data_IF_075249689187
#
_entry.id   IF_075249689187
#
_cell.length_a   1.000
_cell.length_b   1.000
_cell.length_c   1.000
_cell.angle_alpha   90.00
_cell.angle_beta   90.00
_cell.angle_gamma   90.00
#
_symmetry.space_group_name_H-M   'P 1'
#
loop_
_entity.id
_entity.type
_entity.pdbx_description
1 polymer ?
#
# COMPACT_ATOMS: atom_id res chain seq x y z
N UNK A 1 -55.21 18.30 35.97
CA UNK A 1 -55.62 17.49 34.21
C UNK A 1 -54.10 18.06 33.43
N UNK A 2 -52.98 18.02 33.44
CA UNK A 2 -51.99 18.10 32.20
C UNK A 2 -50.76 17.55 32.63
N UNK A 3 -50.31 16.68 32.08
CA UNK A 3 -49.06 15.74 32.45
C UNK A 3 -48.65 14.32 31.04
N UNK A 4 -49.26 14.48 29.94
CA UNK A 4 -49.18 13.38 29.18
C UNK A 4 -48.77 14.00 27.41
N UNK A 5 -48.56 15.39 27.42
CA UNK A 5 -48.10 15.80 26.11
C UNK A 5 -46.27 16.11 26.20
N UNK A 6 -45.36 16.11 27.09
CA UNK A 6 -44.52 16.17 27.00
C UNK A 6 -43.46 15.03 26.35
N UNK A 7 -43.98 13.51 27.04
CA UNK A 7 -42.98 12.29 26.51
C UNK A 7 -43.09 11.94 25.88
N UNK A 8 -44.16 11.60 24.69
CA UNK A 8 -44.36 11.94 23.65
C UNK A 8 -43.49 12.31 22.07
N UNK A 9 -43.15 13.78 22.75
CA UNK A 9 -42.62 14.38 21.95
C UNK A 9 -41.10 13.80 21.85
N UNK A 10 -40.46 13.71 23.17
CA UNK A 10 -38.95 13.44 23.06
C UNK A 10 -38.64 11.87 22.85
N UNK A 11 -40.00 11.03 22.87
CA UNK A 11 -39.54 9.88 21.94
C UNK A 11 -39.01 9.83 20.45
N UNK A 12 -40.20 10.43 20.11
CA UNK A 12 -40.12 10.87 18.52
C UNK A 12 -39.00 11.64 18.53
N UNK A 13 -38.37 12.52 19.06
CA UNK A 13 -37.69 13.08 18.15
C UNK A 13 -35.89 12.54 18.43
N UNK A 14 -36.09 11.32 18.80
CA UNK A 14 -34.80 10.53 19.22
C UNK A 14 -35.06 9.24 18.51
N UNK A 15 -36.05 8.51 18.25
CA UNK A 15 -36.40 7.98 16.84
C UNK A 15 -35.90 8.42 15.69
N UNK A 16 -36.40 9.51 15.79
CA UNK A 16 -35.58 10.40 14.34
C UNK A 16 -34.73 10.50 13.70
N UNK A 17 -33.95 10.71 14.90
CA UNK A 17 -32.56 10.98 15.15
C UNK A 17 -31.69 9.68 15.16
N UNK A 18 -32.26 8.88 15.44
CA UNK A 18 -31.71 6.83 15.05
C UNK A 18 -31.73 6.65 13.90
N UNK A 19 -33.32 7.17 13.25
CA UNK A 19 -33.53 6.80 11.32
C UNK A 19 -32.57 7.53 10.73
N UNK A 20 -32.43 8.74 11.20
CA UNK A 20 -31.53 9.68 9.90
C UNK A 20 -30.10 9.19 10.36
N UNK A 21 -29.05 8.57 11.65
CA UNK A 21 -27.95 8.24 12.33
C UNK A 21 -27.92 6.75 11.54
N UNK A 22 -28.72 6.12 11.53
CA UNK A 22 -28.87 5.15 10.95
C UNK A 22 -28.91 4.55 9.06
N UNK A 23 -29.79 6.04 8.78
CA UNK A 23 -29.73 6.00 6.99
C UNK A 23 -28.75 6.80 6.64
N UNK A 24 -27.52 7.76 7.50
CA UNK A 24 -26.45 8.10 7.34
C UNK A 24 -25.28 7.19 7.20
N UNK A 25 -25.34 5.89 8.24
CA UNK A 25 -24.40 4.72 8.08
C UNK A 25 -24.91 3.85 6.90
N UNK A 26 -26.08 3.49 6.19
CA UNK A 26 -26.46 3.12 5.40
C UNK A 26 -26.29 3.35 3.90
N UNK A 27 -26.00 4.68 3.65
CA UNK A 27 -25.29 5.52 2.47
C UNK A 27 -23.67 5.45 2.18
N UNK A 28 -22.82 3.98 2.93
CA UNK A 28 -21.43 4.31 2.92
C UNK A 28 -21.52 3.28 1.56
N UNK A 29 -21.33 4.68 0.42
CA UNK A 29 -20.87 3.52 -0.95
C UNK A 29 -19.28 2.94 -0.76
N UNK A 30 -20.02 1.78 -1.01
CA UNK A 30 -19.50 0.54 -1.29
C UNK A 30 -18.50 1.17 -2.24
N UNK A 31 -17.11 0.83 -1.91
CA UNK A 31 -15.94 0.96 -3.17
C UNK A 31 -15.18 -0.12 -3.05
N UNK A 32 -14.76 -0.94 -4.25
CA UNK A 32 -14.14 -1.53 -4.36
C UNK A 32 -12.73 -1.64 -4.08
N UNK A 33 -11.65 -2.55 -3.79
CA UNK A 33 -10.24 -2.63 -3.19
C UNK A 33 -9.91 -2.17 -4.47
N UNK A 34 -9.99 -1.95 -5.53
CA UNK A 34 -9.41 -1.84 -6.99
C UNK A 34 -9.48 -0.65 -7.35
N UNK A 35 -10.67 0.32 -6.95
CA UNK A 35 -10.75 1.66 -6.99
C UNK A 35 -9.95 2.25 -6.15
N UNK A 36 -10.35 2.23 -4.81
CA UNK A 36 -8.94 2.43 -3.93
C UNK A 36 -7.80 2.41 -4.18
N UNK A 37 -7.17 1.16 -4.67
CA UNK A 37 -5.98 1.08 -5.57
C UNK A 37 -5.47 2.14 -6.27
N UNK A 38 -6.09 1.95 -7.32
CA UNK A 38 -6.29 3.65 -8.52
C UNK A 38 -6.15 4.59 -8.30
N UNK A 39 -6.90 4.87 -6.51
CA UNK A 39 -6.48 6.60 -6.17
C UNK A 39 -5.64 6.60 -5.52
N UNK A 40 -4.84 5.69 -5.25
CA UNK A 40 -3.56 5.78 -4.60
C UNK A 40 -2.63 5.79 -5.67
N UNK A 41 -2.64 5.59 -6.97
CA UNK A 41 -1.69 5.38 -8.11
C UNK A 41 -1.89 7.03 -8.42
N UNK A 42 -3.15 7.41 -8.74
CA UNK A 42 -3.62 8.54 -9.29
C UNK A 42 -2.83 9.75 -8.24
N UNK A 43 -2.91 9.31 -7.12
CA UNK A 43 -2.57 10.37 -5.79
C UNK A 43 -1.05 10.48 -5.22
N UNK A 44 -0.14 9.30 -5.62
CA UNK A 44 1.08 9.32 -5.13
C UNK A 44 1.79 9.22 -6.40
N UNK A 45 2.41 10.33 -6.08
CA UNK A 45 3.88 10.96 -7.40
C UNK A 45 4.58 10.29 -7.30
N UNK A 46 5.76 9.83 -8.23
CA UNK A 46 7.03 9.80 -8.51
C UNK A 46 7.72 9.89 -6.90
N UNK A 47 8.55 8.74 -7.08
CA UNK A 47 9.57 8.56 -5.66
C UNK A 47 10.59 8.71 -5.92
N UNK A 48 11.41 9.59 -5.19
CA UNK A 48 12.83 9.92 -5.36
C UNK A 48 13.77 9.28 -4.39
N UNK A 49 14.99 8.66 -5.37
CA UNK A 49 15.72 7.67 -5.08
C UNK A 49 16.86 8.76 -3.56
N UNK A 50 16.55 8.73 -2.84
CA UNK A 50 17.50 9.29 -1.82
C UNK A 50 19.10 8.51 -1.65
N UNK A 51 18.58 7.26 -1.03
CA UNK A 51 19.18 5.87 -0.92
C UNK A 51 20.28 5.36 -2.05
N UNK A 52 21.96 6.11 -1.38
CA UNK A 52 23.24 5.77 -2.19
C UNK A 52 23.45 4.20 -1.49
N UNK A 53 24.06 3.51 -2.76
CA UNK A 53 24.66 2.28 -2.96
C UNK A 53 26.21 2.58 -3.18
N UNK A 54 26.97 3.37 -1.92
CA UNK A 54 28.67 3.60 -2.37
C UNK A 54 29.32 2.68 -2.61
N UNK A 55 29.46 1.33 -2.63
CA UNK A 55 30.05 0.06 -3.02
C UNK A 55 29.87 -0.13 -4.58
N UNK A 56 28.11 0.11 -4.91
CA UNK A 56 27.70 -0.55 -6.70
C UNK A 56 27.57 1.08 -7.44
N UNK A 57 28.13 2.24 -6.38
CA UNK A 57 27.76 3.26 -7.35
C UNK A 57 26.45 3.87 -7.73
N UNK A 58 25.30 3.05 -7.61
CA UNK A 58 24.00 3.69 -7.59
C UNK A 58 23.20 4.03 -6.57
N UNK A 59 22.04 4.97 -7.05
CA UNK A 59 21.11 5.43 -6.20
C UNK A 59 19.74 4.80 -6.33
N UNK A 60 19.26 4.78 -5.27
CA UNK A 60 17.98 3.61 -5.08
C UNK A 60 16.64 4.09 -4.22
N UNK A 61 15.58 4.08 -4.48
CA UNK A 61 14.47 4.72 -3.87
C UNK A 61 14.84 3.42 -2.55
N UNK A 62 14.53 4.06 -1.29
CA UNK A 62 14.60 3.37 -0.25
C UNK A 62 12.95 2.84 0.25
N UNK A 63 12.72 1.53 1.32
CA UNK A 63 11.69 1.62 1.72
C UNK A 63 10.97 2.82 2.35
N UNK A 64 11.99 3.84 3.46
CA UNK A 64 11.20 4.86 3.55
C UNK A 64 10.73 6.02 3.03
N UNK A 65 11.26 6.41 1.60
CA UNK A 65 11.11 7.15 0.45
C UNK A 65 10.09 6.76 -0.31
N UNK A 66 9.81 5.49 0.01
CA UNK A 66 8.37 4.59 -0.83
C UNK A 66 7.37 5.22 0.06
N UNK A 67 7.11 4.23 1.32
CA UNK A 67 6.25 4.65 2.48
C UNK A 67 5.91 6.13 2.65
N UNK A 68 7.07 6.90 2.75
CA UNK A 68 6.40 8.69 2.84
C UNK A 68 5.80 8.98 1.91
N UNK A 69 5.74 8.80 0.60
CA UNK A 69 4.98 9.35 -0.61
C UNK A 69 3.59 8.21 -0.42
N UNK A 70 3.48 7.27 -0.54
CA UNK A 70 2.62 6.63 -0.80
C UNK A 70 1.46 6.09 0.69
N UNK A 71 1.85 6.18 1.79
CA UNK A 71 1.38 6.19 3.10
C UNK A 71 0.17 7.10 3.24
N UNK A 72 0.52 8.91 2.91
CA UNK A 72 -0.56 9.67 2.70
C UNK A 72 -1.50 9.26 1.86
N UNK A 73 -1.59 8.30 0.64
CA UNK A 73 -2.09 8.72 -0.44
C UNK A 73 -3.23 6.95 -0.30
N UNK A 74 -2.64 6.07 0.60
CA UNK A 74 -3.10 4.81 1.39
C UNK A 74 -4.42 5.19 2.46
N UNK A 75 -3.60 5.90 2.88
CA UNK A 75 -4.48 6.50 3.98
C UNK A 75 -5.92 7.47 3.41
N UNK A 76 -5.81 7.92 2.78
CA UNK A 76 -6.68 8.68 2.25
C UNK A 76 -7.61 7.79 1.53
N UNK A 77 -7.44 7.36 0.75
CA UNK A 77 -7.95 5.87 -0.20
C UNK A 77 -8.50 4.83 0.82
N UNK A 78 -8.55 5.10 1.93
CA UNK A 78 -8.78 4.03 3.38
C UNK A 78 -8.54 2.64 3.26
N UNK A 79 -7.11 2.47 2.75
CA UNK A 79 -6.72 1.17 2.26
C UNK A 79 -5.17 1.26 2.89
N UNK A 80 -4.81 -0.62 3.30
CA UNK A 80 -3.28 -1.00 4.46
C UNK A 80 -2.93 -1.87 3.41
N UNK A 81 -1.80 -2.00 3.66
CA UNK A 81 -1.12 -3.30 3.59
C UNK A 81 -0.24 -4.32 4.38
N UNK A 82 -0.76 -5.13 4.75
CA UNK A 82 0.38 -6.58 5.94
C UNK A 82 0.78 -7.10 5.35
N UNK A 83 1.77 -7.84 5.93
CA UNK A 83 2.00 -9.44 5.76
C UNK A 83 0.73 -10.24 6.42
N UNK A 84 0.68 -11.10 5.01
CA UNK A 84 -0.38 -12.09 5.55
C UNK A 84 0.18 -13.61 5.75
N UNK A 85 1.28 -14.07 5.43
CA UNK A 85 2.26 -15.37 5.30
C UNK A 85 3.38 -15.35 4.75
N UNK A 86 4.34 -16.36 5.05
CA UNK A 86 5.47 -16.19 4.95
C UNK A 86 5.88 -17.72 4.99
N UNK A 87 6.79 -18.20 3.96
CA UNK A 87 7.04 -19.78 3.49
C UNK A 87 8.49 -19.58 3.16
N UNK A 88 9.23 -20.06 3.84
CA UNK A 88 10.64 -20.24 4.32
C UNK A 88 11.10 -21.06 2.89
N UNK A 89 11.51 -21.25 1.90
CA UNK A 89 11.99 -21.80 0.72
C UNK A 89 13.26 -22.20 0.65
N UNK A 90 14.24 -21.55 1.55
CA UNK A 90 15.69 -21.96 2.00
C UNK A 90 15.85 -21.22 2.75
N UNK A 91 16.66 -21.67 3.64
CA UNK A 91 17.59 -21.30 4.55
C UNK A 91 19.46 -22.13 4.78
N UNK A 92 20.22 -21.12 4.14
CA UNK A 92 21.55 -21.46 4.01
C UNK A 92 22.52 -20.64 5.18
N UNK A 93 23.78 -21.13 5.52
CA UNK A 93 25.18 -20.54 6.48
C UNK A 93 26.08 -20.89 5.12
N UNK A 94 26.14 -19.76 4.23
CA UNK A 94 27.16 -19.96 3.94
C UNK A 94 28.31 -19.27 4.32
N UNK A 95 29.53 -19.73 5.04
CA UNK A 95 30.67 -19.06 5.95
C UNK A 95 29.86 -17.99 6.91
N UNK A 96 30.20 -16.54 7.01
CA UNK A 96 29.90 -16.30 8.17
C UNK A 96 28.11 -15.28 7.69
N UNK A 97 27.55 -15.90 6.37
CA UNK A 97 26.26 -15.05 5.93
C UNK A 97 25.00 -15.79 5.97
N UNK A 98 24.51 -15.30 6.23
CA UNK A 98 22.71 -16.45 6.94
C UNK A 98 22.05 -15.61 5.79
N UNK A 99 21.94 -16.55 4.92
CA UNK A 99 20.93 -16.37 3.81
C UNK A 99 19.06 -16.83 3.89
N UNK A 100 18.31 -16.21 3.63
CA UNK A 100 16.69 -16.97 3.64
C UNK A 100 16.19 -16.27 2.38
N UNK A 101 15.66 -16.94 1.87
CA UNK A 101 14.78 -16.87 0.69
C UNK A 101 13.69 -17.31 1.29
N UNK A 102 12.52 -16.37 1.04
CA UNK A 102 10.72 -16.93 1.17
C UNK A 102 10.18 -15.99 0.38
N UNK A 103 8.93 -17.01 0.45
CA UNK A 103 7.62 -16.33 -0.34
C UNK A 103 6.77 -15.49 0.77
N UNK A 104 6.78 -14.63 0.37
CA UNK A 104 5.69 -13.07 1.30
C UNK A 104 4.55 -13.19 0.55
N UNK A 105 3.27 -13.32 0.96
CA UNK A 105 2.39 -13.18 0.60
C UNK A 105 1.90 -11.20 1.68
N UNK A 106 1.97 -10.34 0.80
CA UNK A 106 1.34 -8.99 1.71
C UNK A 106 0.02 -9.27 1.20
N UNK A 107 -1.00 -8.62 2.38
CA UNK A 107 -2.40 -8.58 1.68
C UNK A 107 -2.67 -6.45 1.85
N UNK A 108 -3.63 -6.65 0.85
CA UNK A 108 -4.35 -5.04 0.63
C UNK A 108 -5.41 -5.01 1.26
N UNK A 109 -6.21 -4.80 2.16
CA UNK A 109 -7.34 -4.58 2.50
C UNK A 109 -7.95 -3.13 2.68
N UNK A 110 -8.95 -3.16 2.72
CA UNK A 110 -9.78 -1.34 3.34
C UNK A 110 -10.31 -1.63 4.53
N UNK A 111 -11.01 -0.34 4.72
CA UNK A 111 -11.45 -0.19 5.97
C UNK A 111 -12.34 -0.39 6.09
N UNK A 112 -13.68 -0.20 6.82
CA UNK A 112 -15.44 -0.53 6.22
C UNK A 112 -16.05 0.67 5.35
N UNK A 113 -16.57 0.29 4.26
CA UNK A 113 -16.88 0.52 3.14
C UNK A 113 -15.95 0.45 1.54
N UNK A 114 -14.72 0.10 2.13
CA UNK A 114 -13.94 -0.75 1.03
C UNK A 114 -14.01 -2.20 1.01
N UNK A 115 -14.56 -2.58 -0.17
CA UNK A 115 -14.93 -4.61 -0.67
C UNK A 115 -13.80 -5.20 -1.15
N UNK A 116 -13.48 -6.18 -0.51
CA UNK A 116 -12.41 -6.85 -1.48
C UNK A 116 -10.95 -6.86 -0.63
N UNK A 117 -10.02 -7.64 -0.83
CA UNK A 117 -8.62 -7.51 -0.71
C UNK A 117 -7.76 -8.13 -1.89
N UNK A 118 -7.02 -7.92 -2.36
CA UNK A 118 -5.48 -7.97 -3.34
C UNK A 118 -4.38 -8.91 -2.34
N UNK A 119 -4.09 -9.80 -2.46
CA UNK A 119 -2.56 -10.74 -2.03
C UNK A 119 -1.93 -10.24 -2.99
N UNK A 120 -0.84 -10.19 -2.94
CA UNK A 120 0.74 -9.81 -3.18
C UNK A 120 1.28 -10.79 -3.17
N UNK A 121 1.87 -11.31 -3.58
CA UNK A 121 2.77 -12.54 -3.67
C UNK A 121 4.32 -12.03 -3.70
N UNK A 122 5.26 -12.16 -3.39
CA UNK A 122 6.67 -11.79 -3.56
C UNK A 122 7.64 -12.97 -3.03
N UNK A 123 8.50 -13.27 -4.16
CA UNK A 123 9.76 -14.29 -3.70
C UNK A 123 11.08 -12.81 -3.44
N UNK A 124 11.40 -12.94 -2.23
CA UNK A 124 12.49 -11.98 -2.03
C UNK A 124 13.75 -12.93 -1.04
N UNK A 125 14.55 -12.34 -0.52
CA UNK A 125 16.30 -12.83 0.28
C UNK A 125 16.24 -11.75 0.74
N UNK A 126 16.84 -12.53 2.11
CA UNK A 126 17.56 -11.80 3.10
C UNK A 126 19.00 -12.21 3.53
N UNK A 127 20.27 -11.39 3.05
CA UNK A 127 21.12 -11.55 3.16
C UNK A 127 21.99 -11.36 4.57
N UNK A 128 22.68 -11.78 5.14
CA UNK A 128 23.22 -10.82 6.36
C UNK A 128 24.41 -11.48 7.06
N UNK A 129 25.45 -11.11 7.77
CA UNK A 129 26.64 -11.48 8.69
C UNK A 129 26.57 -12.09 9.77
N UNK A 130 25.24 -11.45 10.59
CA UNK A 130 24.79 -11.49 11.69
C UNK A 130 22.92 -12.29 11.83
N UNK A 131 22.43 -11.46 12.67
CA UNK A 131 21.38 -11.52 13.00
C UNK A 131 20.40 -10.77 12.53
N UNK A 132 20.35 -9.99 11.20
CA UNK A 132 19.19 -9.18 10.64
C UNK A 132 18.52 -9.97 8.87
N UNK A 133 19.34 -11.05 8.55
CA UNK A 133 18.82 -11.33 7.61
C UNK A 133 17.05 -11.77 7.38
N UNK A 134 16.67 -11.82 8.23
CA UNK A 134 15.17 -11.43 8.19
C UNK A 134 14.70 -10.55 8.60
N UNK A 135 14.93 -9.43 9.15
CA UNK A 135 14.49 -8.01 8.91
C UNK A 135 14.67 -7.49 7.47
N UNK A 136 16.24 -7.80 6.95
CA UNK A 136 16.42 -7.51 5.49
C UNK A 136 15.28 -8.09 4.86
N UNK A 137 15.20 -9.24 5.00
CA UNK A 137 14.16 -10.10 3.70
C UNK A 137 12.34 -9.39 4.02
N UNK A 138 11.73 -9.11 4.92
CA UNK A 138 10.53 -8.31 5.46
C UNK A 138 10.54 -7.24 4.79
N UNK A 139 11.73 -5.93 5.04
CA UNK A 139 11.87 -4.49 4.26
C UNK A 139 12.02 -4.74 2.96
N UNK A 140 13.29 -5.96 2.34
CA UNK A 140 12.60 -5.97 1.03
C UNK A 140 11.69 -6.72 0.23
N UNK A 141 11.10 -7.33 1.00
CA UNK A 141 9.48 -8.12 0.57
C UNK A 141 8.27 -7.03 0.00
N UNK A 142 8.00 -6.28 1.33
CA UNK A 142 7.49 -5.07 1.72
C UNK A 142 7.85 -3.84 0.47
N UNK A 143 8.76 -3.38 0.06
CA UNK A 143 9.36 -2.99 -1.04
C UNK A 143 9.03 -3.44 -2.32
N UNK A 144 9.42 -4.77 -2.45
CA UNK A 144 8.57 -5.53 -3.66
C UNK A 144 7.18 -5.16 -4.01
N UNK A 145 6.82 -5.64 -2.94
CA UNK A 145 5.42 -5.64 -2.90
C UNK A 145 4.37 -4.49 -2.98
N UNK A 146 4.65 -3.09 -2.62
CA UNK A 146 4.12 -1.55 -2.53
C UNK A 146 5.05 -1.28 -4.83
N UNK A 147 6.24 -1.57 -5.17
CA UNK A 147 6.40 -1.35 -6.58
C UNK A 147 5.40 -2.01 -7.77
N UNK A 148 5.17 -3.48 -7.21
CA UNK A 148 4.71 -3.98 -8.01
C UNK A 148 2.65 -3.72 -8.11
N UNK A 149 2.42 -3.53 -6.91
CA UNK A 149 0.98 -3.59 -6.35
C UNK A 149 0.88 -1.50 -7.48
N UNK A 150 1.59 -0.59 -6.75
CA UNK A 150 0.97 0.22 -7.47
C UNK A 150 2.21 0.65 -8.76
N UNK A 151 2.63 0.49 -9.59
CA UNK A 151 3.44 0.46 -10.44
C UNK A 151 4.31 1.14 -10.44
N UNK A 152 5.15 1.69 -9.28
CA UNK A 152 6.03 3.00 -8.70
C UNK A 152 6.75 2.68 -10.00
N UNK A 153 7.26 3.93 -10.20
CA UNK A 153 8.47 4.52 -11.37
C UNK A 153 9.69 4.43 -10.52
N UNK A 154 10.76 3.84 -10.84
CA UNK A 154 12.09 3.87 -10.46
C UNK A 154 12.87 4.46 -11.53
N UNK A 155 12.51 5.85 -11.34
CA UNK A 155 13.03 5.99 -12.56
C UNK A 155 13.64 7.77 -12.09
N UNK A 156 14.35 9.31 -12.95
CA UNK A 156 14.46 10.33 -12.41
C UNK A 156 13.60 10.85 -12.80
N UNK A 157 13.09 11.86 -12.21
CA UNK A 157 12.08 12.78 -12.24
C UNK A 157 11.71 12.86 -13.55
N UNK A 158 10.16 12.71 -14.12
CA UNK A 158 10.32 12.94 -15.40
C UNK A 158 10.16 14.16 -15.50
N UNK A 159 9.92 14.62 -14.75
CA UNK A 159 9.81 16.29 -14.94
C UNK A 159 10.96 17.24 -14.93
N UNK A 160 12.26 16.21 -13.95
CA UNK A 160 13.40 17.14 -14.50
C UNK A 160 14.12 17.37 -15.53
N UNK A 161 13.80 16.58 -16.75
CA UNK A 161 14.49 16.50 -17.68
C UNK A 161 12.83 15.98 -19.15
N UNK A 162 12.91 16.99 -19.72
CA UNK A 162 11.81 16.85 -21.09
C UNK A 162 12.79 16.31 -21.97
N UNK A 163 12.64 14.91 -21.69
CA UNK A 163 12.99 14.30 -23.27
C UNK A 163 12.37 14.79 -24.79
N UNK A 164 13.00 15.08 -25.57
CA UNK A 164 11.59 14.94 -26.80
C UNK A 164 11.18 13.84 -27.12
N UNK A 165 10.30 13.58 -27.88
CA UNK A 165 9.62 12.14 -27.61
C UNK A 165 10.31 11.77 -29.15
N UNK A 166 11.17 10.29 -28.72
CA UNK A 166 12.13 9.74 -30.19
C UNK A 166 10.61 9.45 -30.95
N UNK A 167 11.08 9.92 -32.60
CA UNK A 167 10.64 9.19 -33.77
C UNK A 167 9.84 8.27 -33.34
N UNK A 168 8.35 8.18 -34.01
CA UNK A 168 7.13 7.42 -33.91
C UNK A 168 8.19 5.83 -34.61
N UNK A 169 8.38 4.91 -33.81
CA UNK A 169 8.16 3.62 -33.92
C UNK A 169 7.72 2.64 -35.23
N UNK A 170 9.03 2.62 -35.98
CA UNK A 170 8.52 1.75 -37.54
C UNK A 170 7.22 0.92 -37.67
N UNK A 171 6.98 1.31 -38.22
CA UNK A 171 5.50 1.22 -38.85
C UNK A 171 6.10 -0.96 -39.44
N UNK A 172 5.17 -1.58 -37.65
CA UNK A 172 5.54 -3.19 -39.20
C UNK A 172 4.25 -3.15 -39.99
N UNK A 173 5.35 -3.30 -41.14
CA UNK A 173 4.62 -3.81 -41.98
C UNK A 173 4.30 -5.75 -42.40
#
# INVERSE_FOLDING_TARGET
MTGHGQIAKGEHMTKKKQEEEAQAQAEVQERSIYDAVLQVMEEAAWVAKTGKNSHMRYDYASEVDIISVYRPAMVKAGIFIRPLTIEIIERVLAGKNHRIIAQLTYRIEGRTGVTGHIDVPVLTEGIDTQDKAAAKLYTQGLKIAMLQTFCIPRGEDPDASYVEPHDPLPEFR
#
